data_IF_292997507284
#
_entry.id   IF_292997507284
#
_cell.length_a   1.000
_cell.length_b   1.000
_cell.length_c   1.000
_cell.angle_alpha   90.00
_cell.angle_beta   90.00
_cell.angle_gamma   90.00
#
_symmetry.space_group_name_H-M   'P 1'
#
loop_
_entity.id
_entity.type
_entity.pdbx_description
1 polymer ?
#
# COMPACT_ATOMS: atom_id res chain seq x y z
N UNK A 1 -0.08 -28.16 2.52
CA UNK A 1 -0.82 -27.26 1.55
C UNK A 1 -2.24 -27.71 2.06
N UNK A 2 -2.65 -29.43 2.33
CA UNK A 2 -4.21 -29.73 2.01
C UNK A 2 -4.42 -29.38 3.88
N UNK A 3 -3.30 -29.46 4.83
CA UNK A 3 -3.79 -28.63 6.54
C UNK A 3 -4.65 -27.41 6.58
N UNK A 4 -3.85 -26.29 5.53
CA UNK A 4 -4.11 -24.92 5.22
C UNK A 4 -5.74 -24.90 5.01
N UNK A 5 -5.70 -25.40 3.75
CA UNK A 5 -7.43 -25.62 3.26
C UNK A 5 -8.65 -26.61 3.94
N UNK A 6 -7.93 -27.42 5.02
CA UNK A 6 -8.89 -28.01 5.97
C UNK A 6 -8.94 -27.29 7.01
N UNK A 7 -8.00 -26.30 7.92
CA UNK A 7 -8.23 -24.71 8.95
C UNK A 7 -9.09 -24.11 8.63
N UNK A 8 -8.89 -23.48 7.19
CA UNK A 8 -9.90 -22.29 6.35
C UNK A 8 -11.19 -22.79 6.61
N UNK A 9 -11.74 -24.10 6.62
CA UNK A 9 -12.84 -24.77 6.01
C UNK A 9 -13.57 -24.95 7.28
N UNK A 10 -12.69 -25.29 8.35
CA UNK A 10 -13.07 -25.27 10.05
C UNK A 10 -13.58 -23.91 10.37
N UNK A 11 -12.67 -23.33 10.32
CA UNK A 11 -12.57 -22.04 10.48
C UNK A 11 -14.08 -20.76 9.80
N UNK A 12 -14.34 -21.72 8.98
CA UNK A 12 -15.18 -20.63 8.02
C UNK A 12 -17.07 -21.39 8.91
N UNK A 13 -16.65 -22.30 9.24
CA UNK A 13 -18.31 -22.80 10.01
C UNK A 13 -17.91 -22.28 11.36
N UNK A 14 -16.98 -21.36 11.70
CA UNK A 14 -17.36 -20.94 13.32
C UNK A 14 -17.76 -19.17 13.27
N UNK A 15 -18.71 -19.53 14.29
CA UNK A 15 -18.72 -17.72 14.26
C UNK A 15 -18.32 -16.85 15.95
N UNK A 16 -18.18 -16.11 15.67
CA UNK A 16 -17.33 -15.49 16.61
C UNK A 16 -18.40 -14.40 17.45
N UNK A 17 -18.63 -14.61 19.04
CA UNK A 17 -19.89 -13.50 19.75
C UNK A 17 -19.12 -12.28 19.38
N UNK A 18 -19.90 -11.21 19.97
CA UNK A 18 -20.12 -9.99 20.27
C UNK A 18 -19.25 -9.58 21.69
N UNK A 19 -19.68 -10.62 22.53
CA UNK A 19 -18.91 -10.38 23.55
C UNK A 19 -18.65 -12.02 23.91
N UNK A 20 -17.32 -12.54 24.56
CA UNK A 20 -16.75 -13.45 24.81
C UNK A 20 -16.45 -13.36 26.53
N UNK A 21 -16.27 -14.00 27.10
CA UNK A 21 -15.73 -13.71 28.85
C UNK A 21 -14.52 -14.07 28.87
N UNK A 22 -13.69 -12.96 29.19
CA UNK A 22 -12.16 -12.94 28.93
C UNK A 22 -11.35 -12.56 28.08
N UNK A 23 -12.59 -12.08 26.93
CA UNK A 23 -11.65 -11.67 25.70
C UNK A 23 -11.89 -9.99 25.78
N UNK A 24 -10.85 -9.24 25.07
CA UNK A 24 -10.69 -8.23 25.08
C UNK A 24 -11.75 -7.65 23.80
N UNK A 25 -11.90 -6.33 23.37
CA UNK A 25 -12.96 -6.19 22.72
C UNK A 25 -12.00 -6.62 21.24
N UNK A 26 -10.61 -6.02 21.26
CA UNK A 26 -9.64 -6.19 20.21
C UNK A 26 -9.52 -7.61 20.22
N UNK A 27 -9.45 -8.89 20.68
CA UNK A 27 -9.15 -9.70 20.28
C UNK A 27 -10.56 -10.39 20.42
N UNK A 28 -11.55 -10.13 20.07
CA UNK A 28 -13.30 -10.23 19.72
C UNK A 28 -12.84 -9.88 18.03
N UNK A 29 -12.48 -8.74 17.70
CA UNK A 29 -12.30 -8.46 16.75
C UNK A 29 -11.43 -8.96 15.83
N UNK A 30 -9.78 -8.93 16.59
CA UNK A 30 -9.38 -9.86 15.06
C UNK A 30 -9.77 -11.43 14.64
N UNK A 31 -10.60 -12.11 15.82
CA UNK A 31 -10.92 -13.31 16.11
C UNK A 31 -12.19 -13.07 15.01
N UNK A 32 -13.19 -12.16 14.86
CA UNK A 32 -14.08 -12.01 13.71
C UNK A 32 -13.67 -11.74 12.40
N UNK A 33 -12.26 -11.01 12.25
CA UNK A 33 -11.46 -10.82 10.95
C UNK A 33 -11.35 -12.10 10.61
N UNK A 34 -10.49 -12.84 11.46
CA UNK A 34 -9.89 -13.87 11.00
C UNK A 34 -11.24 -15.35 10.34
N UNK A 35 -12.42 -15.27 10.78
CA UNK A 35 -13.31 -15.66 10.59
C UNK A 35 -13.70 -15.31 9.12
N UNK A 36 -13.94 -13.96 9.03
CA UNK A 36 -14.46 -13.31 8.14
C UNK A 36 -13.66 -13.82 6.82
N UNK A 37 -11.67 -13.40 6.66
CA UNK A 37 -10.97 -14.18 5.62
C UNK A 37 -11.24 -15.45 5.44
N UNK A 38 -11.02 -15.92 6.21
CA UNK A 38 -11.74 -17.86 6.53
C UNK A 38 -12.70 -18.27 5.49
N UNK A 39 -14.13 -17.57 5.69
CA UNK A 39 -15.20 -17.90 4.96
C UNK A 39 -14.86 -17.47 3.93
N UNK A 40 -14.29 -15.76 3.34
CA UNK A 40 -13.68 -16.00 2.04
C UNK A 40 -12.67 -17.06 1.55
N UNK A 41 -12.10 -17.79 1.88
CA UNK A 41 -11.18 -18.62 1.67
C UNK A 41 -12.13 -19.88 0.91
N UNK A 42 -12.79 -20.13 2.28
CA UNK A 42 -12.93 -22.04 2.29
C UNK A 42 -14.08 -21.90 0.38
N UNK A 43 -14.38 -21.05 0.09
CA UNK A 43 -15.01 -21.63 -1.01
C UNK A 43 -14.35 -21.55 -2.66
N UNK A 44 -12.82 -20.90 -2.10
CA UNK A 44 -11.76 -20.63 -3.63
C UNK A 44 -11.07 -22.26 -3.93
N UNK A 45 -11.54 -23.18 -5.25
CA UNK A 45 -10.88 -24.37 -5.08
C UNK A 45 -9.24 -24.08 -5.44
N UNK A 46 -8.34 -24.03 -4.50
CA UNK A 46 -7.08 -24.06 -5.03
C UNK A 46 -6.38 -24.56 -6.09
N UNK A 47 -6.72 -25.81 -6.44
CA UNK A 47 -6.12 -26.41 -7.59
C UNK A 47 -6.97 -25.51 -9.01
N UNK A 48 -8.18 -25.62 -9.05
CA UNK A 48 -8.84 -24.40 -10.11
C UNK A 48 -8.08 -23.05 -10.51
N UNK A 49 -7.90 -22.72 -8.98
CA UNK A 49 -7.07 -21.09 -9.34
C UNK A 49 -5.56 -21.28 -9.57
N UNK A 50 -4.84 -22.14 -9.00
CA UNK A 50 -3.42 -23.01 -9.53
C UNK A 50 -3.52 -23.09 -11.15
N UNK A 51 -4.74 -23.53 -11.45
CA UNK A 51 -4.36 -24.40 -13.10
C UNK A 51 -4.58 -22.98 -13.98
N UNK A 52 -5.55 -21.94 -13.29
CA UNK A 52 -5.97 -20.55 -14.19
C UNK A 52 -4.81 -19.90 -14.38
N UNK A 53 -4.31 -19.79 -12.79
CA UNK A 53 -2.37 -18.75 -12.44
C UNK A 53 -1.45 -19.18 -14.19
N UNK A 54 -1.37 -20.90 -13.94
CA UNK A 54 -0.50 -21.54 -14.50
C UNK A 54 -0.80 -21.12 -15.93
N UNK A 55 -2.05 -21.04 -16.57
CA UNK A 55 -2.53 -20.55 -17.95
C UNK A 55 -2.73 -19.15 -17.86
N UNK A 56 -2.68 -18.24 -17.30
CA UNK A 56 -2.77 -16.80 -17.70
C UNK A 56 -1.62 -16.34 -17.08
N UNK A 57 -0.58 -16.51 -16.48
CA UNK A 57 0.60 -15.98 -15.80
C UNK A 57 1.46 -15.52 -17.10
N UNK A 58 1.62 -16.61 -17.91
CA UNK A 58 2.50 -16.46 -19.00
C UNK A 58 2.05 -15.51 -20.11
N UNK A 59 0.73 -15.43 -20.23
CA UNK A 59 0.01 -14.35 -21.03
C UNK A 59 0.12 -12.83 -20.81
N UNK A 60 0.15 -12.86 -18.98
CA UNK A 60 0.02 -11.62 -18.33
C UNK A 60 1.38 -10.92 -18.63
N UNK A 61 2.61 -12.16 -18.54
CA UNK A 61 3.91 -11.55 -18.51
C UNK A 61 4.30 -11.10 -20.12
N UNK A 62 3.80 -11.86 -21.06
CA UNK A 62 3.93 -11.80 -22.33
C UNK A 62 3.21 -9.98 -22.89
N UNK A 63 1.70 -10.15 -22.63
CA UNK A 63 1.11 -8.72 -23.17
C UNK A 63 1.86 -7.87 -22.15
N UNK A 64 2.55 -7.97 -20.58
CA UNK A 64 2.75 -6.97 -20.27
C UNK A 64 4.19 -6.30 -20.76
N UNK A 65 4.93 -7.32 -21.21
CA UNK A 65 6.32 -6.54 -22.09
C UNK A 65 6.16 -6.25 -23.40
N UNK A 66 5.17 -6.54 -23.98
CA UNK A 66 4.54 -6.03 -25.44
C UNK A 66 4.18 -4.77 -25.12
N UNK A 67 3.32 -4.86 -24.09
CA UNK A 67 2.45 -3.24 -23.74
C UNK A 67 4.04 -1.96 -23.60
N UNK A 68 5.21 -2.70 -22.79
CA UNK A 68 5.94 -1.54 -22.74
C UNK A 68 6.94 -1.48 -23.29
N UNK A 69 7.23 -2.38 -24.23
CA UNK A 69 7.86 -2.62 -25.62
C UNK A 69 7.22 -1.06 -26.36
N UNK A 70 6.28 -1.48 -27.02
CA UNK A 70 5.26 -0.23 -27.96
C UNK A 70 5.24 0.83 -27.31
N UNK A 71 5.69 0.91 -25.95
CA UNK A 71 5.88 2.14 -24.90
C UNK A 71 4.80 3.23 -24.50
N UNK A 72 3.78 1.93 -24.27
CA UNK A 72 2.50 2.02 -23.51
C UNK A 72 3.11 1.75 -21.87
N UNK A 73 2.61 2.81 -21.03
CA UNK A 73 2.49 2.77 -19.46
C UNK A 73 1.58 2.51 -18.63
N UNK A 74 0.78 1.91 -17.80
CA UNK A 74 -0.27 2.34 -17.04
C UNK A 74 -0.17 3.28 -16.51
N UNK A 75 -1.13 4.18 -15.78
CA UNK A 75 -0.56 5.36 -14.71
C UNK A 75 -0.08 4.78 -13.49
N UNK A 76 -0.59 3.48 -13.01
CA UNK A 76 0.06 2.99 -11.58
C UNK A 76 1.37 2.50 -12.14
N UNK A 77 1.77 2.11 -13.04
CA UNK A 77 3.15 1.65 -13.92
C UNK A 77 4.04 2.97 -13.53
N UNK A 78 3.83 4.04 -14.37
CA UNK A 78 4.49 5.78 -13.99
C UNK A 78 4.62 5.70 -12.65
N UNK A 79 3.73 5.45 -11.65
CA UNK A 79 4.14 5.82 -10.15
C UNK A 79 4.98 5.08 -9.92
N UNK A 80 4.59 3.80 -9.69
CA UNK A 80 5.79 2.55 -9.31
C UNK A 80 7.17 3.00 -10.19
N UNK A 81 7.59 3.54 -11.41
CA UNK A 81 8.52 3.65 -12.07
C UNK A 81 9.14 5.16 -11.68
N UNK A 82 8.42 5.75 -11.40
CA UNK A 82 8.68 7.43 -10.28
C UNK A 82 9.06 7.29 -8.88
N UNK A 83 8.52 6.24 -7.97
CA UNK A 83 9.10 6.20 -7.05
C UNK A 83 9.96 5.09 -7.08
N UNK A 84 10.71 4.17 -8.06
CA UNK A 84 12.04 3.23 -8.16
C UNK A 84 12.98 4.49 -8.56
N UNK A 85 12.78 5.36 -9.63
CA UNK A 85 13.52 6.45 -9.87
C UNK A 85 14.32 7.09 -8.69
N UNK A 86 12.90 7.65 -7.62
CA UNK A 86 13.44 8.53 -6.28
C UNK A 86 14.14 7.19 -5.41
N UNK A 87 13.99 6.44 -5.34
CA UNK A 87 14.53 5.42 -4.65
C UNK A 87 15.80 5.09 -5.07
N UNK A 88 16.14 4.68 -5.71
CA UNK A 88 16.93 3.95 -6.73
C UNK A 88 18.19 4.63 -7.38
N UNK A 89 17.67 5.78 -7.57
CA UNK A 89 18.98 7.00 -8.63
C UNK A 89 18.60 8.27 -7.46
N UNK A 90 19.69 8.13 -6.37
CA UNK A 90 20.17 9.20 -5.98
C UNK A 90 20.39 10.94 -6.64
N UNK A 91 21.19 10.83 -7.60
CA UNK A 91 21.75 11.74 -8.88
C UNK A 91 20.54 12.80 -9.58
N UNK A 92 19.32 11.57 -9.29
CA UNK A 92 17.66 12.35 -9.73
C UNK A 92 17.23 12.94 -9.01
N UNK A 93 16.95 11.77 -7.86
CA UNK A 93 16.40 12.28 -6.63
C UNK A 93 16.85 13.88 -5.91
N UNK A 94 17.94 13.85 -5.75
CA UNK A 94 19.01 14.98 -5.25
C UNK A 94 18.39 16.24 -6.23
N UNK A 95 18.23 16.29 -7.89
CA UNK A 95 18.01 17.39 -8.39
C UNK A 95 16.94 17.50 -8.85
N UNK A 96 15.73 16.51 -8.36
CA UNK A 96 14.40 17.02 -8.45
C UNK A 96 14.08 17.84 -7.08
N UNK A 97 14.70 17.32 -5.54
CA UNK A 97 14.64 18.10 -4.08
C UNK A 97 15.13 19.51 -4.44
N UNK A 98 16.19 19.28 -5.16
CA UNK A 98 16.33 21.08 -5.35
C UNK A 98 15.79 21.88 -6.23
N UNK A 99 14.71 21.08 -7.37
CA UNK A 99 13.95 21.73 -8.12
C UNK A 99 12.88 21.91 -7.31
N UNK A 100 11.74 21.11 -6.26
CA UNK A 100 10.92 21.42 -5.77
C UNK A 100 11.56 22.12 -4.43
N UNK A 101 11.25 23.44 -4.31
CA UNK A 101 11.59 24.09 -2.83
C UNK A 101 10.49 24.19 -1.82
N UNK A 102 9.38 24.18 -2.64
CA UNK A 102 7.53 23.73 -1.25
C UNK A 102 6.89 22.74 -2.50
N UNK A 103 6.34 21.84 -1.59
CA UNK A 103 5.32 21.14 -1.84
C UNK A 103 3.84 20.99 -0.89
N UNK A 104 2.77 21.37 -1.46
CA UNK A 104 1.97 21.79 -1.00
C UNK A 104 0.63 20.62 -1.77
N UNK A 105 0.02 19.77 -0.98
CA UNK A 105 -0.68 18.24 -0.86
C UNK A 105 -2.71 18.61 -0.34
N UNK A 106 -3.09 19.18 -1.43
CA UNK A 106 -4.56 18.89 -1.02
C UNK A 106 -5.10 17.48 -1.20
N UNK A 107 -6.64 17.46 -0.41
CA UNK A 107 -7.21 16.22 -0.16
C UNK A 107 -5.91 14.98 0.51
N UNK A 108 -5.46 15.14 0.83
CA UNK A 108 -4.03 13.94 1.61
C UNK A 108 -4.67 12.60 1.77
N UNK A 109 -5.88 12.64 2.27
CA UNK A 109 -6.39 11.59 2.61
C UNK A 109 -7.23 10.44 1.65
N UNK A 110 -6.73 10.89 0.65
CA UNK A 110 -7.02 10.35 -0.71
C UNK A 110 -5.49 9.56 -1.50
N UNK A 111 -4.45 9.99 -1.02
CA UNK A 111 -3.00 9.46 -1.52
C UNK A 111 -2.89 8.24 -1.78
N UNK A 112 -2.56 7.55 -2.70
CA UNK A 112 -2.17 6.19 -2.87
C UNK A 112 -0.75 6.28 -2.08
N UNK A 113 -0.40 4.91 -1.17
CA UNK A 113 0.75 4.58 -0.21
C UNK A 113 2.08 4.86 -1.23
N UNK A 114 2.14 4.89 -2.73
CA UNK A 114 3.19 4.87 -3.57
C UNK A 114 3.36 6.35 -3.42
N UNK A 115 2.19 7.46 -3.74
CA UNK A 115 2.49 8.41 -4.02
C UNK A 115 2.93 9.17 -2.50
N UNK A 116 2.54 8.68 -1.69
CA UNK A 116 3.14 9.01 -0.01
C UNK A 116 5.03 8.93 -0.36
N UNK A 117 5.21 7.68 -1.17
CA UNK A 117 6.94 7.55 -0.74
C UNK A 117 7.55 8.70 -1.60
N UNK A 118 6.84 8.99 -3.03
CA UNK A 118 8.04 9.82 -3.96
C UNK A 118 7.40 10.86 -3.12
N UNK A 119 6.52 11.68 -2.20
CA UNK A 119 6.41 12.78 -1.62
C UNK A 119 7.40 12.98 -0.20
N UNK A 120 7.59 11.71 -0.05
CA UNK A 120 8.58 11.91 0.90
C UNK A 120 9.79 12.10 0.93
N UNK A 121 10.30 11.31 -0.21
CA UNK A 121 11.61 11.32 -0.79
C UNK A 121 11.90 12.33 -1.70
N UNK A 122 11.18 13.53 -2.09
CA UNK A 122 11.21 14.74 -2.66
C UNK A 122 11.19 15.61 -1.55
N UNK A 123 10.38 15.49 -0.28
CA UNK A 123 10.83 16.46 0.95
C UNK A 123 11.80 15.92 2.20
N UNK A 124 12.52 14.79 1.58
CA UNK A 124 13.66 14.75 2.70
C UNK A 124 14.48 15.85 2.16
N UNK A 125 15.70 15.93 3.47
CA UNK A 125 16.94 16.43 3.54
C UNK A 125 17.66 16.74 2.35
N UNK A 126 18.05 17.68 2.05
CA UNK A 126 18.96 17.82 1.15
C UNK A 126 20.23 16.70 0.88
N UNK A 127 20.93 16.47 2.37
CA UNK A 127 22.12 15.62 2.21
C UNK A 127 21.91 14.19 2.58
N UNK A 128 20.31 13.92 2.60
CA UNK A 128 19.97 12.53 2.72
C UNK A 128 19.12 11.70 1.80
N UNK A 129 19.54 10.37 1.85
CA UNK A 129 19.48 9.54 1.14
C UNK A 129 18.55 8.40 1.55
N UNK A 130 17.53 8.29 1.73
CA UNK A 130 16.97 7.11 2.56
C UNK A 130 16.54 5.68 1.95
N UNK A 131 16.77 4.68 1.70
CA UNK A 131 16.54 3.30 1.05
C UNK A 131 14.59 3.29 1.31
N UNK A 132 14.04 3.81 1.93
CA UNK A 132 12.93 3.44 3.10
C UNK A 132 12.38 4.59 2.83
N UNK A 133 11.68 5.27 2.44
CA UNK A 133 10.39 6.21 3.17
C UNK A 133 10.36 6.46 4.06
N UNK A 134 10.08 5.45 5.05
CA UNK A 134 9.63 5.37 6.60
C UNK A 134 11.18 6.03 7.44
N UNK A 135 12.28 5.80 6.55
CA UNK A 135 13.93 6.47 7.44
C UNK A 135 14.06 8.12 6.80
N UNK A 136 13.15 8.55 5.86
CA UNK A 136 13.05 9.86 5.59
C UNK A 136 13.39 11.15 6.88
N UNK A 137 14.43 11.51 6.65
CA UNK A 137 13.87 12.94 7.52
C UNK A 137 13.37 14.07 6.53
N UNK A 138 12.29 14.90 7.27
CA UNK A 138 12.03 15.76 5.99
C UNK A 138 12.45 17.34 6.34
N UNK A 139 12.65 17.62 5.03
CA UNK A 139 13.30 19.12 5.46
C UNK A 139 12.18 20.18 6.17
N UNK A 140 12.61 20.68 6.98
CA UNK A 140 11.88 22.01 8.11
C UNK A 140 11.12 22.72 6.81
N UNK A 141 9.60 22.65 6.65
CA UNK A 141 9.23 24.00 5.91
C UNK A 141 8.89 23.19 4.23
N UNK A 142 9.40 22.37 3.76
CA UNK A 142 9.49 21.86 2.66
C UNK A 142 7.50 20.88 2.25
N UNK A 143 7.33 20.71 3.45
CA UNK A 143 6.00 19.26 2.69
C UNK A 143 4.66 20.14 3.77
N UNK A 144 3.68 20.53 3.40
CA UNK A 144 2.94 20.84 3.46
C UNK A 144 1.73 20.13 3.15
N UNK A 145 0.96 19.27 4.16
CA UNK A 145 -0.24 18.66 3.80
C UNK A 145 -1.56 19.58 4.47
N UNK A 146 -2.56 18.91 3.47
CA UNK A 146 -4.13 19.25 3.64
C UNK A 146 -5.06 18.33 3.64
N UNK A 147 -5.57 17.77 4.75
CA UNK A 147 -6.53 16.57 4.27
C UNK A 147 -7.57 16.56 5.58
N UNK A 148 -8.74 15.60 5.38
CA UNK A 148 -9.65 15.27 6.89
C UNK A 148 -9.63 13.44 6.47
N UNK A 149 -8.81 12.87 7.36
CA UNK A 149 -9.28 11.59 7.28
C UNK A 149 -10.38 11.26 7.63
N UNK A 150 -11.02 12.01 7.67
CA UNK A 150 -13.08 11.53 7.92
C UNK A 150 -13.70 11.54 6.49
N UNK A 151 -13.42 12.36 5.69
CA UNK A 151 -13.81 12.14 4.06
C UNK A 151 -13.29 11.59 3.59
N UNK A 152 -12.40 10.69 3.86
CA UNK A 152 -11.73 9.50 3.18
C UNK A 152 -12.74 8.52 2.71
N UNK A 153 -13.01 8.79 1.46
CA UNK A 153 -13.98 7.44 0.54
C UNK A 153 -13.75 6.68 0.13
N UNK A 154 -11.92 6.34 -0.42
CA UNK A 154 -11.63 5.80 -1.37
C UNK A 154 -10.65 5.15 -0.90
N UNK A 155 -10.76 4.17 0.46
CA UNK A 155 -10.30 3.01 0.72
C UNK A 155 -10.24 2.08 -0.18
N UNK A 156 -11.33 1.93 -1.14
CA UNK A 156 -10.90 1.30 -2.25
C UNK A 156 -10.04 1.15 -3.29
N UNK A 157 -9.41 2.68 -3.34
CA UNK A 157 -8.41 2.99 -3.97
C UNK A 157 -7.05 2.38 -3.27
N UNK A 158 -7.06 1.74 -2.35
CA UNK A 158 -5.53 1.27 -1.60
C UNK A 158 -5.35 3.13 -0.50
N UNK A 159 -5.99 3.85 -0.15
CA UNK A 159 -5.93 4.35 0.72
C UNK A 159 -5.94 4.16 1.63
N UNK A 160 -4.69 4.00 2.42
CA UNK A 160 -4.43 3.17 3.80
C UNK A 160 -3.64 4.32 4.96
N UNK A 161 -5.00 4.75 5.82
CA UNK A 161 -5.20 5.30 6.90
C UNK A 161 -4.28 5.15 7.57
N UNK A 162 -3.89 4.13 7.72
CA UNK A 162 -2.47 4.11 8.71
C UNK A 162 -1.12 4.58 8.13
N UNK A 163 -0.70 4.45 7.16
CA UNK A 163 0.11 4.96 6.22
C UNK A 163 0.04 6.42 6.21
N UNK A 164 -1.68 7.28 6.06
CA UNK A 164 -1.80 8.48 6.27
C UNK A 164 -1.08 9.13 7.51
N UNK A 165 -1.90 8.54 9.32
CA UNK A 165 -1.03 8.89 10.32
C UNK A 165 0.11 9.03 10.51
N UNK A 166 0.95 7.49 10.22
CA UNK A 166 2.29 7.66 9.89
C UNK A 166 3.14 9.19 8.99
N UNK A 167 2.51 9.30 8.29
CA UNK A 167 3.24 10.20 7.55
C UNK A 167 3.03 11.99 8.29
N UNK A 168 1.53 11.86 8.70
CA UNK A 168 1.26 13.11 9.75
C UNK A 168 2.13 13.22 10.50
N UNK A 169 1.81 12.21 11.30
CA UNK A 169 3.27 12.20 12.73
C UNK A 169 4.54 12.58 12.28
N UNK A 170 5.38 11.74 11.35
CA UNK A 170 6.36 12.76 10.24
C UNK A 170 6.45 13.98 10.60
N UNK A 171 5.79 14.75 10.23
CA UNK A 171 5.86 15.76 9.54
C UNK A 171 5.69 16.93 10.33
N UNK A 172 4.72 16.51 11.54
CA UNK A 172 4.49 17.42 13.19
C UNK A 172 5.37 17.01 13.75
N UNK A 173 6.55 16.38 13.90
CA UNK A 173 7.63 16.27 14.91
C UNK A 173 8.73 17.18 14.52
#
# INVERSE_FOLDING_TARGET
SADLAECYTLLAEKSVSRSLKGWSAEDIAAAQELVRAAKGLAGVDGEFTALLWHLLAPYAMAFRERFLRDGHISFDGLLVRARNLMRDHQRVRAELKRRYRTILIDEFQDTDPIQYEILLYLAEQPNQSASEWRKVKLEPGKLFVVGDPKQSIYAFRRADIEAYLEVVEKIVM
#
